data_IF_494417211041
#
_entry.id   IF_494417211041
#
_cell.length_a   1.000
_cell.length_b   1.000
_cell.length_c   1.000
_cell.angle_alpha   90.00
_cell.angle_beta   90.00
_cell.angle_gamma   90.00
#
_symmetry.space_group_name_H-M   'P 1'
#
loop_
_entity.id
_entity.type
_entity.pdbx_description
1 polymer ?
#
# COMPACT_ATOMS: atom_id res chain seq x y z
N UNK A 1 31.58 -66.24 -29.82
CA UNK A 1 31.45 -64.74 -28.54
C UNK A 1 31.28 -63.52 -29.49
N UNK A 2 29.78 -63.49 -29.13
CA UNK A 2 29.86 -61.78 -29.68
C UNK A 2 29.47 -60.65 -28.51
N UNK A 3 30.28 -59.92 -27.75
CA UNK A 3 29.87 -59.25 -26.55
C UNK A 3 29.05 -57.76 -27.56
N UNK A 4 27.53 -57.50 -26.38
CA UNK A 4 27.05 -56.87 -27.22
C UNK A 4 27.54 -55.71 -25.84
N UNK A 5 27.83 -54.71 -26.13
CA UNK A 5 28.27 -53.21 -25.46
C UNK A 5 26.64 -52.62 -25.71
N UNK A 6 26.22 -52.78 -24.40
CA UNK A 6 24.55 -51.76 -24.65
C UNK A 6 25.16 -50.00 -23.55
N UNK A 7 25.03 -49.32 -25.24
CA UNK A 7 25.23 -47.85 -24.86
C UNK A 7 23.81 -46.97 -24.21
N UNK A 8 23.93 -46.51 -22.95
CA UNK A 8 22.72 -46.65 -21.78
C UNK A 8 22.76 -44.89 -22.32
N UNK A 9 22.50 -44.01 -22.77
CA UNK A 9 22.07 -42.67 -23.57
C UNK A 9 21.46 -41.96 -21.59
N UNK A 10 22.24 -41.60 -21.02
CA UNK A 10 21.48 -40.86 -19.67
C UNK A 10 21.02 -39.43 -20.73
N UNK A 11 19.96 -39.43 -20.88
CA UNK A 11 19.04 -38.32 -21.33
C UNK A 11 19.04 -36.98 -20.12
N UNK A 12 19.73 -36.03 -19.84
CA UNK A 12 19.67 -35.04 -18.71
C UNK A 12 18.23 -34.22 -19.18
N UNK A 13 17.49 -34.51 -18.16
CA UNK A 13 16.09 -33.32 -18.56
C UNK A 13 16.32 -32.34 -18.07
N UNK A 14 17.28 -31.07 -18.75
CA UNK A 14 17.29 -30.08 -17.65
C UNK A 14 15.82 -29.46 -17.59
N UNK A 15 15.39 -29.18 -16.82
CA UNK A 15 14.00 -28.73 -16.22
C UNK A 15 15.14 -27.30 -15.96
N UNK A 16 14.16 -26.49 -16.97
CA UNK A 16 14.51 -25.34 -17.23
C UNK A 16 12.77 -24.55 -16.18
N UNK A 17 13.54 -24.25 -14.49
CA UNK A 17 13.06 -23.54 -14.29
C UNK A 17 12.71 -22.14 -14.39
N UNK A 18 11.79 -21.97 -15.09
CA UNK A 18 11.15 -20.63 -15.07
C UNK A 18 10.61 -19.90 -13.88
N UNK A 19 12.23 -19.50 -13.45
CA UNK A 19 11.63 -18.58 -12.38
C UNK A 19 10.59 -17.46 -12.74
N UNK A 20 9.27 -17.44 -12.49
CA UNK A 20 8.61 -15.97 -13.04
C UNK A 20 9.18 -14.74 -12.02
N UNK A 21 10.03 -14.40 -11.92
CA UNK A 21 10.52 -13.04 -10.73
C UNK A 21 8.98 -11.71 -11.71
N UNK A 22 8.29 -11.78 -10.46
CA UNK A 22 7.58 -10.84 -10.29
C UNK A 22 8.04 -9.41 -10.14
N UNK A 23 7.66 -8.76 -11.59
CA UNK A 23 8.33 -7.74 -11.44
C UNK A 23 7.53 -6.97 -10.72
N UNK A 24 7.96 -6.50 -9.70
CA UNK A 24 7.81 -5.54 -8.59
C UNK A 24 7.23 -3.79 -9.38
N UNK A 25 6.07 -3.96 -9.55
CA UNK A 25 5.66 -2.37 -10.45
C UNK A 25 5.95 -1.30 -9.47
N UNK A 26 6.53 -0.29 -10.32
CA UNK A 26 6.97 1.41 -10.01
C UNK A 26 6.43 2.30 -10.15
N UNK A 27 5.80 3.21 -9.39
CA UNK A 27 5.07 4.25 -9.34
C UNK A 27 6.10 5.55 -9.06
N UNK A 28 5.88 6.36 -9.74
CA UNK A 28 6.76 7.81 -9.87
C UNK A 28 6.13 8.99 -8.60
N UNK A 29 6.75 8.96 -8.23
CA UNK A 29 6.21 10.05 -6.65
C UNK A 29 6.78 11.26 -6.90
N UNK A 30 5.36 12.19 -6.51
CA UNK A 30 5.70 13.74 -7.04
C UNK A 30 6.51 14.72 -5.44
N UNK A 31 7.26 15.30 -5.59
CA UNK A 31 7.48 15.92 -4.28
C UNK A 31 6.78 17.16 -4.82
N UNK A 32 5.97 17.43 -3.63
CA UNK A 32 5.23 18.79 -3.39
C UNK A 32 5.27 19.33 -2.21
N UNK A 33 5.65 21.28 -2.96
CA UNK A 33 5.62 21.99 -2.06
C UNK A 33 4.54 22.89 -1.90
N UNK A 34 3.31 22.57 -1.93
CA UNK A 34 1.80 22.68 -1.96
C UNK A 34 1.70 22.21 -0.19
N UNK A 35 0.40 23.40 0.48
CA UNK A 35 0.45 22.88 1.90
C UNK A 35 -0.64 21.67 1.56
N UNK A 36 -0.34 20.63 1.71
CA UNK A 36 -1.74 19.30 1.27
C UNK A 36 -2.77 19.77 2.64
N UNK A 37 -4.11 20.09 2.26
CA UNK A 37 -5.04 19.82 3.70
C UNK A 37 -5.33 18.38 3.44
N UNK A 38 -5.58 17.81 4.72
CA UNK A 38 -5.89 16.45 5.32
C UNK A 38 -7.66 16.55 5.62
N UNK A 39 -8.46 16.70 4.07
CA UNK A 39 -9.94 16.90 3.98
C UNK A 39 -10.50 15.49 3.50
N UNK A 40 -9.78 14.55 2.66
CA UNK A 40 -10.18 13.83 1.62
C UNK A 40 -11.15 14.36 0.45
N UNK A 41 -10.96 15.43 -0.10
CA UNK A 41 -11.04 16.25 -0.86
C UNK A 41 -10.21 15.93 -2.46
N UNK A 42 -9.17 15.70 -1.85
CA UNK A 42 -7.99 15.25 -2.83
C UNK A 42 -7.84 16.48 -3.85
N UNK A 43 -8.13 18.01 -3.75
CA UNK A 43 -8.58 18.96 -4.71
C UNK A 43 -7.34 19.65 -5.18
N UNK A 44 -6.28 19.48 -4.60
CA UNK A 44 -5.02 20.58 -4.85
C UNK A 44 -4.04 20.77 -5.87
N UNK A 45 -3.55 21.15 -6.63
CA UNK A 45 -2.70 21.13 -7.73
C UNK A 45 -1.91 19.67 -7.88
N UNK A 46 -1.22 19.96 -6.58
CA UNK A 46 -0.34 18.58 -6.52
C UNK A 46 -0.59 17.30 -6.88
N UNK A 47 -2.21 17.01 -6.52
CA UNK A 47 -2.81 15.55 -6.97
C UNK A 47 -3.26 15.63 -8.46
N UNK A 48 -3.62 16.22 -8.85
CA UNK A 48 -3.41 16.22 -10.38
C UNK A 48 -2.59 15.70 -11.07
N UNK A 49 -1.31 15.69 -10.88
CA UNK A 49 -0.61 15.52 -12.01
C UNK A 49 0.05 14.28 -11.03
N UNK A 50 -0.33 13.63 -10.11
CA UNK A 50 0.03 12.52 -9.12
C UNK A 50 0.08 11.58 -10.10
N UNK A 51 1.25 10.25 -10.55
CA UNK A 51 0.66 9.27 -11.03
C UNK A 51 -0.39 8.11 -9.86
N UNK A 52 -0.83 7.74 -10.95
CA UNK A 52 -2.28 6.66 -10.29
C UNK A 52 -1.56 5.66 -10.23
N UNK A 53 -1.87 4.61 -9.32
CA UNK A 53 -1.57 3.13 -8.68
C UNK A 53 -2.63 2.98 -8.72
N UNK A 54 -3.10 1.72 -9.67
CA UNK A 54 -3.89 0.89 -10.02
C UNK A 54 -3.36 -0.78 -10.17
N UNK A 55 -4.42 -1.41 -10.88
CA UNK A 55 -4.17 -2.78 -10.77
C UNK A 55 -4.24 -3.91 -9.82
N UNK A 56 -4.95 -2.99 -8.36
CA UNK A 56 -5.45 -3.54 -7.30
C UNK A 56 -6.15 -5.11 -7.88
N UNK A 57 -5.46 -6.41 -6.89
CA UNK A 57 -6.29 -7.46 -6.82
C UNK A 57 -7.09 -8.27 -5.66
N UNK A 58 -7.86 -8.77 -5.70
CA UNK A 58 -8.34 -9.71 -4.56
C UNK A 58 -7.61 -10.13 -3.83
N UNK A 59 -7.35 -10.45 -2.49
CA UNK A 59 -6.74 -10.93 -1.36
C UNK A 59 -7.82 -11.89 -1.04
N UNK A 60 -8.70 -11.99 -0.74
CA UNK A 60 -9.99 -12.94 -0.54
C UNK A 60 -11.22 -12.80 -0.93
N UNK A 61 -11.87 -13.27 -1.29
CA UNK A 61 -11.84 -14.64 -0.95
C UNK A 61 -10.70 -15.52 -2.27
N UNK A 62 -10.47 -15.15 -3.12
CA UNK A 62 -9.55 -15.68 -4.46
C UNK A 62 -8.22 -14.92 -4.86
N UNK A 63 -7.29 -14.89 -3.85
CA UNK A 63 -6.12 -14.19 -4.14
C UNK A 63 -5.79 -13.98 -5.69
N UNK A 64 -5.39 -13.05 -6.58
CA UNK A 64 -4.97 -12.73 -7.36
C UNK A 64 -5.79 -12.74 -8.53
N UNK A 65 -7.14 -12.64 -8.33
CA UNK A 65 -8.51 -12.22 -8.91
C UNK A 65 -8.66 -11.06 -9.09
N UNK A 66 -8.73 -10.38 -10.82
CA UNK A 66 -8.88 -9.02 -10.49
C UNK A 66 -10.18 -8.39 -10.11
N UNK A 67 -9.83 -7.01 -9.56
CA UNK A 67 -10.89 -6.68 -8.88
C UNK A 67 -12.27 -6.16 -10.07
N UNK A 68 -13.23 -6.19 -10.04
CA UNK A 68 -14.34 -5.99 -10.84
C UNK A 68 -14.32 -4.05 -10.83
N UNK A 69 -14.60 -3.82 -11.73
CA UNK A 69 -14.22 -1.94 -12.03
C UNK A 69 -15.36 -1.47 -10.90
N UNK A 70 -16.51 -1.48 -10.89
CA UNK A 70 -17.06 -0.79 -10.02
C UNK A 70 -16.11 -0.87 -8.09
N UNK A 71 -15.47 -1.84 -8.31
CA UNK A 71 -15.03 -1.87 -7.42
C UNK A 71 -13.60 -1.33 -7.02
N UNK A 72 -12.84 -0.70 -7.83
CA UNK A 72 -11.66 -0.09 -8.00
C UNK A 72 -10.76 0.66 -7.18
N UNK A 73 -10.39 0.79 -7.12
CA UNK A 73 -8.90 1.15 -6.14
C UNK A 73 -7.73 2.31 -6.94
N UNK A 74 -8.17 3.20 -6.72
CA UNK A 74 -7.01 4.56 -7.41
C UNK A 74 -6.37 5.35 -6.10
N UNK A 75 -4.72 5.08 -6.24
CA UNK A 75 -3.99 5.65 -5.14
C UNK A 75 -3.40 6.24 -5.74
N UNK A 76 -2.88 7.64 -4.82
CA UNK A 76 -1.87 8.92 -5.76
C UNK A 76 -0.84 8.97 -3.86
N UNK A 77 0.75 9.26 -4.81
CA UNK A 77 1.47 9.50 -3.36
C UNK A 77 1.75 10.83 -3.78
N UNK A 78 2.34 11.35 -2.94
CA UNK A 78 2.84 12.93 -3.17
C UNK A 78 3.76 12.89 -1.83
N UNK A 79 4.91 13.73 -1.54
CA UNK A 79 6.21 13.68 -0.49
C UNK A 79 6.62 15.31 -0.28
N UNK A 80 6.74 15.46 1.01
CA UNK A 80 7.24 16.62 0.88
C UNK A 80 8.84 16.58 1.79
N UNK A 81 9.23 18.18 1.96
CA UNK A 81 10.11 17.83 2.84
C UNK A 81 10.52 16.74 4.15
N UNK A 82 9.21 16.72 4.55
CA UNK A 82 8.83 16.21 6.23
C UNK A 82 7.87 15.28 6.26
N UNK A 83 6.95 14.92 5.43
CA UNK A 83 6.00 13.87 5.32
C UNK A 83 5.88 13.28 3.60
N UNK A 84 5.41 12.16 3.76
CA UNK A 84 4.47 10.96 2.46
C UNK A 84 3.10 11.71 3.08
N UNK A 85 2.39 11.57 1.67
CA UNK A 85 0.94 11.99 1.04
C UNK A 85 0.41 11.32 0.49
N UNK A 86 -0.93 10.52 0.75
CA UNK A 86 -1.58 9.38 0.68
C UNK A 86 -2.75 9.73 0.28
N UNK A 87 -3.04 9.44 -1.33
CA UNK A 87 -4.33 10.06 -1.32
C UNK A 87 -5.22 8.86 -2.43
N UNK A 88 -6.10 8.23 -1.76
CA UNK A 88 -7.16 7.12 -2.23
C UNK A 88 -8.62 7.39 -2.29
N UNK A 89 -8.99 6.95 -3.84
CA UNK A 89 -10.04 6.74 -4.37
C UNK A 89 -10.73 5.39 -4.41
N UNK A 90 -11.26 4.77 -3.45
CA UNK A 90 -12.15 3.32 -3.08
C UNK A 90 -13.24 3.45 -3.97
N UNK A 91 -13.99 2.58 -4.71
CA UNK A 91 -15.05 2.87 -5.58
C UNK A 91 -15.94 2.09 -5.47
N UNK A 92 -17.18 1.98 -5.03
CA UNK A 92 -18.32 1.30 -4.01
C UNK A 92 -19.72 1.45 -5.22
N UNK A 93 -20.23 0.62 -6.11
CA UNK A 93 -21.54 0.76 -6.64
C UNK A 93 -23.00 1.28 -5.58
N UNK A 94 -22.26 0.70 -4.22
CA UNK A 94 -23.57 1.33 -2.64
C UNK A 94 -22.85 1.65 -2.15
N UNK A 95 -23.16 2.88 -2.04
CA UNK A 95 -22.06 3.93 -1.14
C UNK A 95 -22.82 3.63 0.25
N UNK A 96 -23.73 4.33 -0.02
CA UNK A 96 -25.25 3.69 1.21
C UNK A 96 -24.31 2.54 2.43
N UNK A 97 -24.19 1.34 1.63
CA UNK A 97 -23.78 -0.04 2.25
C UNK A 97 -22.31 0.42 2.53
N UNK A 98 -21.69 1.18 2.58
CA UNK A 98 -20.09 1.05 3.39
C UNK A 98 -20.66 1.63 4.94
N UNK A 99 -20.03 0.10 5.68
CA UNK A 99 -19.80 0.12 7.02
C UNK A 99 -19.07 0.91 7.41
N UNK A 100 -19.16 1.65 8.45
CA UNK A 100 -18.56 3.03 9.20
C UNK A 100 -18.70 2.90 10.65
N UNK A 101 -18.49 1.80 11.49
CA UNK A 101 -19.02 2.35 12.91
C UNK A 101 -17.68 3.55 13.42
N UNK A 102 -17.96 3.99 14.73
CA UNK A 102 -17.15 4.59 15.37
C UNK A 102 -16.78 3.89 16.44
N UNK A 103 -15.45 4.08 16.45
CA UNK A 103 -14.60 3.34 17.53
C UNK A 103 -13.59 3.83 18.04
N UNK A 104 -13.14 3.82 18.95
CA UNK A 104 -11.60 3.99 19.64
C UNK A 104 -10.39 4.31 18.50
N UNK A 105 -9.65 5.08 18.85
CA UNK A 105 -8.26 4.54 18.43
C UNK A 105 -7.68 3.20 18.51
N UNK A 106 -6.99 2.50 17.42
CA UNK A 106 -6.47 1.17 17.35
C UNK A 106 -7.70 -0.08 17.24
N UNK A 107 -9.12 0.72 17.03
CA UNK A 107 -9.89 -0.75 17.52
C UNK A 107 -10.38 -0.14 15.94
N UNK A 108 -10.73 -1.04 15.26
CA UNK A 108 -11.48 -1.26 13.87
C UNK A 108 -12.92 -1.84 13.55
N UNK A 109 -13.47 -2.14 14.51
CA UNK A 109 -14.77 -2.48 14.93
C UNK A 109 -15.39 -3.37 13.38
N UNK A 110 -16.62 -2.80 13.60
CA UNK A 110 -16.95 -3.42 12.04
C UNK A 110 -17.09 -2.13 10.85
N UNK A 111 -15.80 -2.00 9.97
CA UNK A 111 -16.10 -1.07 9.57
C UNK A 111 -15.14 -1.30 8.09
N UNK A 112 -15.37 -0.66 6.94
CA UNK A 112 -14.56 -1.09 5.93
C UNK A 112 -13.60 0.17 6.33
N UNK A 113 -11.95 -0.07 5.47
CA UNK A 113 -11.30 0.72 5.63
C UNK A 113 -10.17 0.37 4.29
N UNK A 114 -9.34 1.57 4.26
CA UNK A 114 -7.99 1.56 3.73
C UNK A 114 -6.79 1.22 4.37
N UNK A 115 -5.80 0.63 4.20
CA UNK A 115 -4.44 0.74 5.05
C UNK A 115 -3.28 0.55 3.48
N UNK A 116 -2.22 0.92 4.30
CA UNK A 116 -1.03 1.77 3.98
C UNK A 116 0.48 0.63 4.45
N UNK A 117 1.35 -0.42 3.82
CA UNK A 117 1.73 -0.57 4.47
C UNK A 117 3.33 -0.65 3.86
N UNK A 118 4.71 0.57 4.86
CA UNK A 118 5.52 1.21 4.28
C UNK A 118 6.73 0.39 4.86
N UNK A 119 7.52 -0.21 3.85
CA UNK A 119 8.91 -0.51 4.05
C UNK A 119 10.18 0.70 3.27
N UNK A 120 10.53 1.03 4.30
CA UNK A 120 11.23 2.24 4.20
C UNK A 120 12.78 1.29 3.62
N UNK A 121 13.28 0.60 4.35
CA UNK A 121 14.13 0.24 3.70
C UNK A 121 14.17 -0.93 2.42
N UNK A 122 12.51 -1.11 1.91
CA UNK A 122 12.48 -2.27 0.99
C UNK A 122 13.43 -3.55 1.09
N UNK A 123 13.54 -3.95 2.35
CA UNK A 123 14.17 -5.17 2.24
C UNK A 123 13.00 -6.65 2.96
N UNK A 124 11.82 -5.66 3.20
CA UNK A 124 10.99 -7.32 3.78
C UNK A 124 10.66 -7.45 4.94
N UNK A 125 11.40 -6.82 5.92
CA UNK A 125 12.19 -7.32 7.49
C UNK A 125 11.17 -6.47 8.44
N UNK A 126 10.93 -5.19 8.03
CA UNK A 126 9.52 -4.02 8.57
C UNK A 126 8.85 -3.31 8.21
N UNK A 127 7.43 -3.49 8.60
CA UNK A 127 6.85 -2.60 7.77
C UNK A 127 6.21 -1.43 8.77
N UNK A 128 5.89 -0.22 8.27
CA UNK A 128 5.19 -0.07 9.13
C UNK A 128 3.72 0.74 8.15
N UNK A 129 2.33 0.09 9.58
CA UNK A 129 0.87 -0.10 8.79
C UNK A 129 0.47 1.10 9.31
N UNK A 130 -0.76 1.63 8.40
CA UNK A 130 -1.57 2.61 8.94
C UNK A 130 -2.75 2.17 8.37
N UNK A 131 -3.77 2.48 8.66
CA UNK A 131 -5.26 2.07 8.43
C UNK A 131 -6.42 3.24 8.79
N UNK A 132 -6.89 3.40 7.88
CA UNK A 132 -8.16 4.48 8.20
C UNK A 132 -9.23 4.06 8.40
N UNK A 133 -10.24 3.88 8.76
CA UNK A 133 -11.73 3.49 8.32
C UNK A 133 -12.34 4.22 7.63
N UNK A 134 -13.78 3.81 7.30
CA UNK A 134 -14.87 5.02 6.28
C UNK A 134 -15.18 5.56 7.51
N UNK A 135 -15.15 5.54 8.85
CA UNK A 135 -15.35 6.51 10.15
C UNK A 135 -14.26 7.30 10.07
N UNK A 136 -13.54 7.72 9.60
CA UNK A 136 -12.29 8.14 9.86
C UNK A 136 -11.72 7.71 11.38
N UNK A 137 -11.49 6.79 11.51
CA UNK A 137 -10.42 5.99 12.73
C UNK A 137 -9.55 5.48 12.05
N UNK A 138 -8.70 5.30 13.06
CA UNK A 138 -6.74 5.55 12.62
C UNK A 138 -6.46 4.59 13.63
N UNK A 139 -5.48 3.88 13.12
CA UNK A 139 -5.09 2.68 13.79
C UNK A 139 -3.69 2.60 12.98
N UNK A 140 -2.74 2.35 13.51
CA UNK A 140 -1.32 2.41 13.22
C UNK A 140 -1.40 1.38 14.09
N UNK A 141 0.13 0.19 13.13
CA UNK A 141 1.27 -0.77 13.67
C UNK A 141 2.47 -1.39 13.37
N UNK A 142 3.31 -1.64 14.13
CA UNK A 142 4.55 -2.08 13.44
C UNK A 142 4.85 -3.72 13.29
N UNK A 143 4.82 -3.88 12.07
CA UNK A 143 5.14 -4.94 12.06
C UNK A 143 7.05 -5.43 11.56
N UNK A 144 7.62 -6.73 12.30
CA UNK A 144 8.88 -7.42 11.77
C UNK A 144 8.51 -8.22 12.11
N UNK A 145 9.59 -9.03 11.13
CA UNK A 145 9.93 -10.17 10.74
C UNK A 145 9.86 -11.34 11.64
N UNK A 146 11.12 -10.64 12.62
CA UNK A 146 11.82 -11.49 13.58
C UNK A 146 10.47 -12.06 14.98
N UNK A 147 8.93 -10.75 15.26
CA UNK A 147 8.12 -10.92 16.08
C UNK A 147 7.06 -10.80 15.70
N UNK A 148 6.47 -10.15 14.71
CA UNK A 148 5.06 -9.86 14.09
C UNK A 148 4.81 -8.60 13.94
N UNK A 149 3.49 -8.43 14.43
CA UNK A 149 2.50 -7.23 14.36
C UNK A 149 2.28 -6.91 15.77
N UNK A 150 2.88 -5.92 16.18
CA UNK A 150 3.23 -4.72 17.15
C UNK A 150 1.88 -4.11 17.15
N UNK A 151 0.76 -4.14 17.94
CA UNK A 151 -0.44 -3.16 18.08
C UNK A 151 -0.43 -2.43 18.97
N UNK A 152 0.70 -2.31 19.87
CA UNK A 152 1.04 -1.28 21.24
C UNK A 152 1.97 -0.43 20.46
N UNK A 153 2.20 -0.41 19.05
CA UNK A 153 3.01 0.60 18.59
C UNK A 153 2.17 2.19 18.21
N UNK A 154 2.30 3.25 18.67
CA UNK A 154 1.84 4.45 18.02
C UNK A 154 2.72 5.51 17.41
N UNK A 155 1.99 5.94 16.64
CA UNK A 155 2.61 7.13 15.60
C UNK A 155 1.82 8.58 15.84
N UNK A 156 2.49 9.54 15.69
CA UNK A 156 1.48 11.31 15.55
C UNK A 156 1.46 10.92 13.58
N UNK A 157 0.15 10.71 13.36
CA UNK A 157 0.13 11.15 12.01
C UNK A 157 -1.65 12.31 11.64
N UNK A 158 -1.46 12.08 10.33
CA UNK A 158 -2.86 12.86 9.99
C UNK A 158 -3.55 11.85 9.20
N UNK A 159 -5.02 11.87 9.16
CA UNK A 159 -5.93 11.39 8.18
C UNK A 159 -7.25 11.95 8.37
N UNK A 160 -8.43 11.92 7.20
CA UNK A 160 -9.20 11.92 7.03
C UNK A 160 -10.38 11.01 5.96
N UNK A 161 -11.17 10.41 6.34
CA UNK A 161 -12.24 9.65 5.43
C UNK A 161 -13.61 10.38 5.04
N UNK A 162 -13.91 10.31 3.65
CA UNK A 162 -15.36 11.09 3.62
C UNK A 162 -15.85 10.06 2.57
N UNK A 163 -17.02 9.60 2.92
CA UNK A 163 -18.44 8.95 1.74
C UNK A 163 -18.38 10.10 0.80
N UNK A 164 -18.99 9.64 -0.16
CA UNK A 164 -18.87 10.06 -1.54
C UNK A 164 -20.48 9.53 -2.20
N UNK A 165 -20.67 9.97 -3.51
CA UNK A 165 -21.41 9.14 -4.57
C UNK A 165 -21.19 8.08 -5.21
N UNK A 166 -19.89 8.55 -5.75
CA UNK A 166 -19.17 6.73 -6.14
C UNK A 166 -18.08 5.99 -4.86
N UNK A 167 -18.42 6.07 -3.64
CA UNK A 167 -17.68 5.53 -2.54
C UNK A 167 -17.00 5.93 -1.65
N UNK A 168 -15.65 6.02 -1.37
CA UNK A 168 -15.25 6.80 -0.34
C UNK A 168 -13.95 7.45 -0.94
N UNK A 169 -13.19 8.47 -0.17
CA UNK A 169 -12.46 9.02 0.34
C UNK A 169 -11.48 9.18 1.22
N UNK A 170 -9.72 8.39 1.00
CA UNK A 170 -9.42 8.62 2.29
C UNK A 170 -8.08 9.26 1.72
N UNK A 171 -7.55 10.32 2.77
CA UNK A 171 -6.18 11.57 2.61
C UNK A 171 -5.31 11.27 3.64
N UNK A 172 -4.41 10.65 3.67
CA UNK A 172 -2.89 10.81 4.83
C UNK A 172 -1.89 11.37 4.45
N UNK A 173 -1.54 11.95 5.88
CA UNK A 173 -0.24 12.59 6.30
C UNK A 173 0.76 11.94 6.95
N UNK A 174 1.45 11.00 6.91
CA UNK A 174 2.41 10.59 7.49
C UNK A 174 3.83 11.09 7.48
N UNK A 175 4.17 11.63 8.58
CA UNK A 175 5.54 12.35 8.58
C UNK A 175 6.61 11.48 8.63
N UNK A 176 7.96 11.97 8.45
CA UNK A 176 8.66 10.76 8.11
C UNK A 176 9.29 10.49 9.96
N UNK A 177 8.62 11.51 10.78
CA UNK A 177 9.53 11.28 12.60
C UNK A 177 8.72 9.84 12.87
N UNK A 178 7.81 9.45 11.94
CA UNK A 178 6.78 8.05 12.62
C UNK A 178 7.74 6.68 11.62
N UNK A 179 8.43 6.97 10.63
CA UNK A 179 9.37 6.31 9.88
C UNK A 179 10.61 5.59 10.22
N UNK A 180 10.58 4.70 9.66
CA UNK A 180 12.70 4.14 10.13
C UNK A 180 12.87 4.00 8.11
N UNK A 181 14.25 4.80 7.91
CA UNK A 181 14.62 4.45 6.64
C UNK A 181 16.39 4.71 6.82
N UNK A 182 16.70 4.21 5.86
CA UNK A 182 18.37 4.65 5.61
C UNK A 182 18.55 5.82 5.41
N UNK A 183 19.54 6.72 5.72
CA UNK A 183 20.63 7.93 5.61
C UNK A 183 20.78 8.46 3.91
N UNK A 184 19.54 7.95 3.27
CA UNK A 184 19.89 8.42 1.91
C UNK A 184 19.41 9.43 0.76
N UNK A 185 20.28 10.68 -0.43
CA UNK A 185 19.51 11.36 -1.05
C UNK A 185 18.41 10.42 -1.46
N UNK A 186 18.73 9.60 -1.98
CA UNK A 186 17.70 8.89 -3.09
C UNK A 186 16.86 8.04 -2.27
N UNK A 187 15.47 7.89 -1.72
CA UNK A 187 14.74 6.85 -0.65
C UNK A 187 14.07 6.09 -2.29
N UNK A 188 14.25 4.63 -1.80
CA UNK A 188 13.39 3.74 -2.43
C UNK A 188 12.83 2.70 -1.62
N UNK A 189 11.34 2.80 -1.05
CA UNK A 189 10.84 2.60 -0.62
C UNK A 189 9.69 1.22 -1.00
N UNK A 190 9.76 0.12 -0.65
CA UNK A 190 8.13 -0.85 -0.80
C UNK A 190 6.75 -0.31 0.09
N UNK A 191 5.85 -0.09 -0.63
CA UNK A 191 4.80 0.40 -0.59
C UNK A 191 3.76 -1.02 -0.47
N UNK A 192 2.44 -1.34 -0.03
CA UNK A 192 1.15 -1.85 -0.08
C UNK A 192 0.31 -1.87 0.45
N UNK A 193 -0.94 -1.99 -0.32
CA UNK A 193 -2.50 -1.27 0.12
C UNK A 193 -3.30 -2.66 0.19
N UNK A 194 -4.00 -2.08 1.22
CA UNK A 194 -4.99 -3.07 1.96
C UNK A 194 -6.20 -2.42 1.93
N UNK A 195 -7.37 -2.67 0.99
CA UNK A 195 -8.70 -2.55 1.39
C UNK A 195 -9.46 -3.25 1.98
N UNK A 196 -10.46 -3.26 2.47
CA UNK A 196 -11.67 -4.13 3.33
C UNK A 196 -12.94 -3.23 2.55
N UNK A 197 -13.84 -4.18 2.27
CA UNK A 197 -15.02 -4.21 2.17
C UNK A 197 -15.46 -5.19 3.11
N UNK A 198 -16.74 -5.00 3.96
CA UNK A 198 -16.81 -5.87 5.05
C UNK A 198 -17.92 -6.32 4.49
N UNK A 199 -18.85 -5.68 4.15
CA UNK A 199 -20.43 -6.35 3.78
C UNK A 199 -19.89 -7.39 2.91
N UNK A 200 -19.38 -7.35 1.92
CA UNK A 200 -18.85 -8.32 0.75
C UNK A 200 -17.35 -9.42 1.25
N UNK A 201 -17.28 -9.19 2.22
CA UNK A 201 -16.44 -10.10 2.94
C UNK A 201 -14.72 -10.38 2.25
N UNK A 202 -14.78 -9.01 1.27
CA UNK A 202 -13.91 -8.94 0.46
C UNK A 202 -12.70 -7.92 0.76
N UNK A 203 -11.43 -8.91 0.90
CA UNK A 203 -10.10 -8.51 0.77
C UNK A 203 -9.46 -7.99 -0.28
N UNK A 204 -9.00 -6.71 -0.45
CA UNK A 204 -8.42 -6.40 -1.37
C UNK A 204 -7.15 -5.87 -1.55
N UNK A 205 -6.29 -6.17 -2.04
CA UNK A 205 -4.42 -6.01 -2.03
C UNK A 205 -4.45 -5.25 -3.02
N UNK A 206 -3.53 -4.35 -3.01
CA UNK A 206 -2.57 -3.55 -3.69
C UNK A 206 -1.45 -4.31 -4.33
N UNK A 207 -1.23 -4.25 -5.43
CA UNK A 207 0.04 -4.35 -6.04
C UNK A 207 1.68 -3.91 -5.10
N UNK A 208 2.14 -5.49 -4.56
CA UNK A 208 3.54 -4.48 -4.28
C UNK A 208 3.96 -3.34 -4.97
N UNK A 209 4.26 -2.42 -4.70
CA UNK A 209 4.91 -1.13 -5.30
C UNK A 209 5.92 -0.58 -4.57
N UNK A 210 7.34 -0.21 -5.78
CA UNK A 210 8.55 0.21 -5.35
C UNK A 210 7.93 1.89 -6.05
N UNK A 211 7.93 3.01 -5.26
CA UNK A 211 8.09 4.16 -4.76
C UNK A 211 9.76 4.96 -5.04
N UNK A 212 10.09 5.73 -5.33
CA UNK A 212 11.27 6.39 -5.40
C UNK A 212 11.07 8.04 -4.98
N UNK A 213 11.77 8.75 -4.21
CA UNK A 213 12.01 9.67 -3.51
C UNK A 213 12.50 10.40 -3.92
N UNK A 214 12.72 11.77 -5.34
CA UNK A 214 14.02 12.31 -5.46
C UNK A 214 13.71 13.50 -5.74
N UNK A 215 14.52 14.69 -5.25
CA UNK A 215 15.50 14.34 -4.21
C UNK A 215 14.91 14.56 -2.84
N UNK A 216 15.49 13.30 -1.81
CA UNK A 216 14.95 13.64 -0.20
C UNK A 216 15.79 14.03 0.56
N UNK A 217 15.46 15.14 1.26
CA UNK A 217 16.43 15.73 1.95
C UNK A 217 15.28 15.95 2.84
N UNK A 218 15.96 15.00 3.81
CA UNK A 218 15.76 14.93 5.63
C UNK A 218 16.63 15.65 6.51
N UNK A 219 17.20 16.66 6.04
CA UNK A 219 17.67 17.43 6.89
C UNK A 219 17.05 18.77 7.59
N UNK A 220 16.64 18.95 8.69
CA UNK A 220 15.90 20.24 9.01
C UNK A 220 17.30 21.00 9.10
N UNK A 221 17.00 22.49 7.64
CA UNK A 221 17.95 22.79 7.90
C UNK A 221 18.10 23.92 9.17
N UNK A 222 19.01 23.83 9.92
CA UNK A 222 19.42 24.71 11.45
C UNK A 222 20.17 26.11 11.28
#
# INVERSE_FOLDING_TARGET
MTNKFGITIFICIASFLFSFSQTKKSVSTKKTTENISIDAELNEASWKDAEIATDFVSLEPKNGTPIPEEFKTEVKILYSNDAIYIGAKLYDPNPEKILKELVERDEIGTSDYFGIFINGYNDGQQEFRFFVTAANGQIDTNFTSAEGEDGSWNAIWESNAKITDFGYVVEMKIPYAALRFPEKDKQTWGLNFLEKLEENAKNILGVQLIIKLEPFRNKPEF
#
